data_IF_093755045458
#
_entry.id   IF_093755045458
#
_cell.length_a   1.000
_cell.length_b   1.000
_cell.length_c   1.000
_cell.angle_alpha   90.00
_cell.angle_beta   90.00
_cell.angle_gamma   90.00
#
_symmetry.space_group_name_H-M   'P 1'
#
loop_
_entity.id
_entity.type
_entity.pdbx_description
1 polymer ?
#
# COMPACT_ATOMS: atom_id res chain seq x y z
N UNK A 1 3.55 3.57 -18.60
CA UNK A 1 4.43 4.13 -18.33
C UNK A 1 5.57 4.78 -18.66
N UNK A 2 6.56 3.72 -19.34
CA UNK A 2 7.52 4.01 -20.20
C UNK A 2 7.36 4.87 -21.32
N UNK A 3 6.15 4.67 -22.34
CA UNK A 3 5.63 4.87 -23.52
C UNK A 3 5.62 6.73 -22.97
N UNK A 4 5.07 6.95 -21.55
CA UNK A 4 4.25 7.83 -21.24
C UNK A 4 5.54 9.21 -20.66
N UNK A 5 6.89 8.45 -20.67
CA UNK A 5 8.12 8.98 -20.39
C UNK A 5 8.56 8.76 -19.01
N UNK A 6 7.89 8.20 -18.06
CA UNK A 6 8.40 7.62 -16.96
C UNK A 6 9.35 7.22 -16.97
N UNK A 7 10.09 7.14 -16.18
CA UNK A 7 11.48 6.31 -15.87
C UNK A 7 11.03 5.18 -14.48
N UNK A 8 11.14 3.65 -15.11
CA UNK A 8 10.82 2.94 -14.11
C UNK A 8 11.62 2.21 -13.58
N UNK A 9 11.85 2.10 -12.34
CA UNK A 9 12.42 0.81 -11.51
C UNK A 9 11.61 -0.01 -11.27
N UNK A 10 11.74 -1.11 -12.09
CA UNK A 10 11.02 -2.70 -11.67
C UNK A 10 11.27 -3.28 -10.37
N UNK A 11 10.57 -3.69 -9.31
CA UNK A 11 11.54 -4.87 -8.39
C UNK A 11 10.71 -6.00 -8.03
N UNK A 12 10.80 -7.02 -8.48
CA UNK A 12 10.43 -8.38 -8.20
C UNK A 12 10.29 -8.87 -6.33
N UNK A 13 9.30 -8.91 -6.35
CA UNK A 13 9.32 -9.55 -5.02
C UNK A 13 8.40 -10.69 -4.63
N UNK A 14 8.80 -11.20 -3.78
CA UNK A 14 7.95 -12.67 -3.24
C UNK A 14 6.32 -11.86 -3.02
N UNK A 15 5.12 -13.55 -3.23
CA UNK A 15 3.96 -12.63 -2.73
C UNK A 15 3.89 -12.99 -1.36
N UNK A 16 3.00 -12.31 -1.20
CA UNK A 16 2.58 -12.28 0.63
C UNK A 16 1.53 -13.93 0.63
N UNK A 17 1.71 -14.47 1.39
CA UNK A 17 1.01 -15.73 1.73
C UNK A 17 -0.02 -15.53 2.80
N UNK A 18 -0.28 -14.16 3.48
CA UNK A 18 -1.59 -14.30 3.94
C UNK A 18 -1.93 -12.75 4.10
N UNK A 19 -3.02 -12.66 4.49
CA UNK A 19 -3.67 -10.94 4.76
C UNK A 19 -3.14 -10.29 6.37
N UNK A 20 -2.10 -11.10 7.09
CA UNK A 20 -1.73 -10.68 8.25
C UNK A 20 -0.13 -10.16 7.75
N UNK A 21 0.38 -9.61 8.95
CA UNK A 21 1.72 -9.40 9.18
C UNK A 21 2.75 -10.39 8.70
N UNK A 22 3.45 -10.35 8.29
CA UNK A 22 4.47 -11.40 8.00
C UNK A 22 5.87 -10.88 7.57
N UNK A 23 7.21 -11.55 7.81
CA UNK A 23 8.76 -10.86 7.75
C UNK A 23 8.76 -10.21 6.94
N UNK A 24 8.67 -10.38 5.24
CA UNK A 24 8.85 -9.74 4.17
C UNK A 24 8.42 -8.44 4.24
N UNK A 25 7.71 -7.65 5.44
CA UNK A 25 7.42 -6.35 5.11
C UNK A 25 8.37 -5.69 5.12
N UNK A 26 9.66 -6.44 6.38
CA UNK A 26 10.81 -5.21 6.40
C UNK A 26 11.86 -5.56 5.20
N UNK A 27 11.99 -6.46 4.52
CA UNK A 27 12.59 -7.01 3.31
C UNK A 27 12.51 -6.02 1.88
N UNK A 28 10.67 -5.93 2.54
CA UNK A 28 10.30 -5.07 1.26
C UNK A 28 10.62 -3.93 1.43
N UNK A 29 10.71 -3.27 1.96
CA UNK A 29 11.03 -2.12 2.78
C UNK A 29 12.05 -1.66 2.54
N UNK A 30 13.22 -2.39 3.45
CA UNK A 30 15.14 -2.42 2.84
C UNK A 30 15.06 -2.07 1.61
N UNK A 31 14.29 -2.99 0.47
CA UNK A 31 14.69 -3.02 -1.05
C UNK A 31 14.23 -1.67 -1.32
N UNK A 32 13.07 -0.82 -1.03
CA UNK A 32 12.50 0.25 -1.83
C UNK A 32 13.32 0.91 -1.17
N UNK A 33 13.63 1.45 0.05
CA UNK A 33 14.22 1.98 0.64
C UNK A 33 16.26 2.41 -0.51
N UNK A 34 16.57 0.81 -0.18
CA UNK A 34 17.67 1.07 -1.05
C UNK A 34 17.53 1.64 -2.48
N UNK A 35 16.78 1.26 -3.47
CA UNK A 35 16.88 1.94 -4.62
C UNK A 35 16.53 3.55 -4.73
N UNK A 36 15.78 4.19 -3.48
CA UNK A 36 15.38 5.51 -3.44
C UNK A 36 16.85 6.28 -2.95
N UNK A 37 17.68 5.53 -1.88
CA UNK A 37 18.44 5.75 -1.42
C UNK A 37 19.94 6.08 -2.33
N UNK A 38 20.28 4.60 -3.51
CA UNK A 38 21.15 4.53 -4.04
C UNK A 38 20.87 5.69 -5.19
N UNK A 39 19.70 6.24 -5.79
CA UNK A 39 19.37 7.03 -7.07
C UNK A 39 20.10 8.26 -6.78
N UNK A 40 20.21 9.18 -7.46
CA UNK A 40 21.03 10.17 -7.91
C UNK A 40 20.06 11.12 -7.35
N UNK A 41 20.15 11.87 -6.70
CA UNK A 41 19.78 13.32 -6.22
C UNK A 41 18.76 13.67 -7.07
N UNK A 42 18.65 13.98 -8.73
CA UNK A 42 17.55 14.35 -9.76
C UNK A 42 16.84 13.42 -10.14
N UNK A 43 17.34 12.10 -9.79
CA UNK A 43 16.74 10.72 -10.53
C UNK A 43 16.40 10.21 -9.84
N UNK A 44 16.15 10.70 -8.44
CA UNK A 44 14.98 9.79 -7.51
C UNK A 44 13.80 9.69 -7.61
N UNK A 45 13.37 8.05 -7.30
CA UNK A 45 11.59 7.73 -7.57
C UNK A 45 10.71 8.85 -6.56
N UNK A 46 9.93 9.23 -7.51
CA UNK A 46 8.86 10.22 -6.58
C UNK A 46 7.51 9.38 -6.45
N UNK A 47 7.53 7.97 -6.58
CA UNK A 47 6.20 7.44 -6.27
C UNK A 47 6.63 5.63 -6.36
N UNK A 48 5.28 4.90 -5.79
CA UNK A 48 5.74 3.67 -5.68
C UNK A 48 4.28 3.27 -5.86
N UNK A 49 4.46 1.94 -6.81
CA UNK A 49 3.25 1.32 -7.33
C UNK A 49 3.14 0.05 -6.56
N UNK A 50 2.44 -0.34 -5.81
CA UNK A 50 2.34 -1.59 -5.35
C UNK A 50 1.51 -2.76 -6.19
N UNK A 51 2.08 -3.44 -6.60
CA UNK A 51 1.03 -4.74 -7.56
C UNK A 51 1.37 -5.86 -7.25
N UNK A 52 0.25 -6.44 -7.48
CA UNK A 52 -0.56 -7.75 -6.73
C UNK A 52 -0.06 -7.71 -5.22
N UNK A 53 -0.32 -8.93 -4.64
CA UNK A 53 -0.24 -9.55 -3.46
C UNK A 53 1.12 -9.44 -2.46
N UNK A 54 1.74 -8.41 -2.41
CA UNK A 54 2.73 -8.04 -1.47
C UNK A 54 2.62 -7.85 -0.01
N UNK A 55 3.34 -8.15 0.76
CA UNK A 55 3.21 -7.84 2.66
C UNK A 55 2.47 -6.61 2.81
N UNK A 56 1.67 -7.08 3.26
CA UNK A 56 0.93 -5.75 4.06
C UNK A 56 1.39 -4.77 5.71
N UNK A 57 2.00 -3.90 5.40
CA UNK A 57 2.19 -3.35 6.52
C UNK A 57 0.92 -2.82 7.59
N UNK A 58 0.83 -3.05 8.54
CA UNK A 58 -0.08 -2.57 9.48
C UNK A 58 0.53 -1.57 10.26
N UNK A 59 -0.32 -0.93 10.75
CA UNK A 59 0.09 0.26 11.92
C UNK A 59 -0.99 0.87 12.43
N UNK A 60 -0.81 1.62 13.82
CA UNK A 60 -1.93 2.03 14.49
C UNK A 60 -2.18 1.50 16.01
N UNK A 61 -2.67 2.69 16.91
CA UNK A 61 -2.63 2.05 18.15
C UNK A 61 -4.62 2.36 18.74
N UNK A 62 -4.71 3.33 19.59
CA UNK A 62 -5.75 3.83 20.29
C UNK A 62 -5.80 5.50 19.81
N UNK A 63 -6.24 5.57 18.38
CA UNK A 63 -6.10 6.93 18.04
C UNK A 63 -7.56 7.47 18.15
N UNK A 64 -7.60 8.70 18.29
CA UNK A 64 -9.30 9.12 18.45
C UNK A 64 -9.53 9.21 16.97
N UNK A 65 -10.40 8.31 16.35
CA UNK A 65 -10.50 8.16 14.69
C UNK A 65 -11.89 9.86 14.94
N UNK A 66 -11.77 10.59 13.99
CA UNK A 66 -12.38 11.78 13.71
C UNK A 66 -13.83 11.16 13.75
N UNK A 67 -14.56 10.23 13.15
CA UNK A 67 -15.91 9.69 13.43
C UNK A 67 -16.02 8.90 14.33
N UNK A 68 -15.64 8.77 15.96
CA UNK A 68 -15.94 8.20 17.37
C UNK A 68 -15.77 6.99 16.54
N UNK A 69 -15.67 6.08 15.42
CA UNK A 69 -15.96 4.67 15.57
C UNK A 69 -14.64 3.82 16.00
N UNK A 70 -15.17 3.19 17.37
CA UNK A 70 -14.14 2.20 17.80
C UNK A 70 -13.94 0.75 16.67
N UNK A 71 -14.07 0.49 16.50
CA UNK A 71 -14.07 -0.73 15.22
C UNK A 71 -13.18 0.14 13.96
N UNK A 72 -12.31 0.92 14.11
CA UNK A 72 -11.51 1.67 13.24
C UNK A 72 -10.43 2.03 14.30
N UNK A 73 -10.27 2.05 15.55
CA UNK A 73 -9.15 1.12 16.20
C UNK A 73 -7.94 0.60 16.31
N UNK A 74 -6.61 0.61 16.35
CA UNK A 74 -5.81 -0.31 16.16
C UNK A 74 -4.95 -0.43 14.75
N UNK A 75 -4.44 -2.07 14.28
CA UNK A 75 -3.10 -1.56 13.21
C UNK A 75 -4.43 -1.81 12.35
N UNK A 76 -4.21 -0.98 11.22
CA UNK A 76 -4.45 -0.82 10.31
C UNK A 76 -3.99 -1.12 8.76
N UNK A 77 -4.17 -1.55 7.43
CA UNK A 77 -3.55 -1.34 6.71
C UNK A 77 -2.57 0.35 6.39
N UNK A 78 -1.29 -0.31 6.00
CA UNK A 78 -0.17 1.24 6.25
C UNK A 78 0.53 1.02 5.34
N UNK A 79 -0.18 1.32 4.27
CA UNK A 79 1.04 1.44 2.69
C UNK A 79 2.36 2.44 2.88
N UNK A 80 1.68 3.45 3.63
CA UNK A 80 2.68 4.84 4.00
C UNK A 80 3.77 4.03 4.59
N UNK A 81 4.11 3.14 5.52
CA UNK A 81 5.21 2.24 5.95
C UNK A 81 6.10 2.36 4.51
N UNK A 82 5.75 1.52 3.53
CA UNK A 82 6.81 1.70 2.20
C UNK A 82 7.40 2.98 1.65
N UNK A 83 6.09 3.89 1.98
CA UNK A 83 6.75 5.26 1.06
C UNK A 83 7.23 6.74 1.69
N UNK A 84 7.22 6.24 3.45
CA UNK A 84 7.98 7.32 4.56
C UNK A 84 9.56 6.57 4.25
N UNK A 85 10.10 7.39 3.73
CA UNK A 85 11.51 6.30 3.61
C UNK A 85 12.59 6.14 4.80
N UNK A 86 12.58 7.60 5.56
CA UNK A 86 13.26 7.43 6.23
C UNK A 86 12.51 7.68 7.96
N UNK A 87 10.99 7.50 7.56
CA UNK A 87 10.29 7.74 8.81
C UNK A 87 10.44 6.58 9.84
N UNK A 88 10.89 7.14 11.06
CA UNK A 88 10.78 5.95 12.37
C UNK A 88 9.29 5.35 12.58
N UNK A 89 9.44 4.03 12.50
CA UNK A 89 8.55 3.07 12.76
C UNK A 89 8.64 2.46 14.37
N UNK A 90 8.13 2.40 15.08
CA UNK A 90 8.30 1.28 16.63
C UNK A 90 7.42 0.36 16.68
N UNK A 91 7.42 -0.74 17.46
CA UNK A 91 6.67 -2.00 17.70
C UNK A 91 6.82 -2.30 18.88
N UNK A 92 6.64 -1.48 20.04
CA UNK A 92 6.78 -1.68 21.22
C UNK A 92 5.63 -1.16 22.11
N UNK A 93 4.50 -1.15 21.77
CA UNK A 93 3.25 -0.85 22.63
C UNK A 93 2.74 -2.24 22.62
N UNK A 94 1.55 -1.52 22.74
CA UNK A 94 0.26 -3.09 23.16
C UNK A 94 -0.82 -2.24 23.16
N UNK A 95 -1.97 -2.50 22.01
CA UNK A 95 -3.19 -2.15 21.94
C UNK A 95 -3.77 -3.41 21.81
N UNK A 96 -4.97 -4.10 22.72
CA UNK A 96 -5.64 -5.10 23.28
C UNK A 96 -7.06 -4.68 23.52
N UNK A 97 -8.05 -4.13 22.90
CA UNK A 97 -9.33 -4.02 23.74
C UNK A 97 -9.66 -5.04 24.07
N UNK A 98 -9.33 -6.41 23.44
CA UNK A 98 -10.52 -7.88 23.93
C UNK A 98 -11.38 -7.85 22.70
N UNK A 99 -12.09 -6.75 22.18
CA UNK A 99 -13.12 -6.45 21.69
C UNK A 99 -13.57 -6.34 19.90
N UNK A 100 -12.01 -6.40 19.63
CA UNK A 100 -11.83 -5.92 18.06
C UNK A 100 -10.84 -6.77 16.88
N UNK A 101 -11.17 -6.93 16.03
CA UNK A 101 -10.42 -7.94 14.66
C UNK A 101 -8.97 -8.20 15.49
N UNK A 102 -8.50 -9.23 15.22
CA UNK A 102 -7.26 -9.72 15.75
C UNK A 102 -6.32 -9.08 14.52
N UNK A 103 -6.37 -8.89 13.43
CA UNK A 103 -5.19 -8.24 12.24
C UNK A 103 -5.57 -6.66 13.08
N UNK A 104 -6.26 -6.06 14.10
CA UNK A 104 -5.82 -4.93 14.16
C UNK A 104 -5.58 -4.68 16.13
N UNK A 105 -5.27 -5.89 16.60
CA UNK A 105 -4.66 -5.78 17.59
C UNK A 105 -2.96 -5.88 17.34
N UNK A 106 -2.39 -5.28 18.30
CA UNK A 106 -0.99 -4.80 18.03
C UNK A 106 -0.22 -5.06 19.26
N UNK A 107 0.76 -5.60 19.41
CA UNK A 107 1.78 -6.42 20.39
C UNK A 107 2.99 -6.21 20.38
N UNK A 108 4.08 -5.81 21.02
CA UNK A 108 5.20 -5.64 20.88
C UNK A 108 6.18 -6.70 19.74
N UNK A 109 6.91 -6.14 19.33
CA UNK A 109 7.40 -7.47 18.23
C UNK A 109 6.41 -8.37 17.13
N UNK A 110 5.34 -7.68 17.02
CA UNK A 110 4.39 -8.07 16.16
C UNK A 110 4.79 -7.99 14.63
N UNK A 111 5.08 -7.13 14.29
CA UNK A 111 5.70 -6.60 13.10
C UNK A 111 4.04 -5.23 12.86
N UNK A 112 3.52 -5.19 13.80
CA UNK A 112 2.70 -4.04 13.52
C UNK A 112 2.93 -2.30 13.89
N UNK A 113 3.37 -1.40 13.56
CA UNK A 113 4.05 -0.37 13.55
C UNK A 113 2.63 -0.04 14.62
N UNK A 114 3.30 1.24 15.49
CA UNK A 114 2.34 1.86 16.97
C UNK A 114 1.78 2.96 16.04
N UNK A 115 2.37 4.14 15.18
CA UNK A 115 2.39 4.92 14.66
C UNK A 115 0.68 5.10 14.40
N UNK A 116 0.09 5.89 14.90
CA UNK A 116 -1.07 6.89 14.46
C UNK A 116 -1.12 7.70 13.59
N UNK A 117 -0.15 8.06 13.13
CA UNK A 117 -0.02 8.82 11.83
C UNK A 117 1.38 8.74 11.15
N UNK A 118 1.49 9.16 10.03
CA UNK A 118 2.84 9.47 9.48
C UNK A 118 4.11 10.09 9.98
N UNK A 119 5.18 9.31 10.01
CA UNK A 119 6.09 9.97 11.06
C UNK A 119 6.80 10.93 10.65
N UNK A 120 7.17 10.71 9.53
CA UNK A 120 7.76 12.34 8.67
C UNK A 120 7.00 13.11 7.57
N UNK A 121 7.55 13.49 6.44
CA UNK A 121 7.42 13.34 5.16
C UNK A 121 7.18 12.24 4.34
N UNK A 122 6.33 12.34 3.42
CA UNK A 122 6.40 11.01 2.64
C UNK A 122 7.26 11.28 1.04
N UNK A 123 7.97 10.83 0.95
CA UNK A 123 9.00 10.49 -0.18
C UNK A 123 8.61 10.02 -1.27
N UNK A 124 7.71 9.09 -1.28
CA UNK A 124 6.58 8.56 -2.52
C UNK A 124 5.35 8.84 -2.14
N UNK A 125 5.29 9.44 -3.58
CA UNK A 125 3.61 8.99 -3.49
C UNK A 125 3.15 7.85 -4.17
N UNK A 126 2.28 7.04 -3.23
CA UNK A 126 1.70 5.54 -3.50
C UNK A 126 0.68 5.07 -3.26
N UNK A 127 0.35 3.92 -4.55
CA UNK A 127 -0.84 3.10 -4.31
C UNK A 127 -0.09 2.06 -4.38
N UNK A 128 -1.53 0.85 -4.33
CA UNK A 128 -1.85 -0.36 -4.51
C UNK A 128 -2.90 -0.95 -5.40
N UNK A 129 -2.55 -2.03 -5.77
CA UNK A 129 -3.47 -2.57 -6.49
C UNK A 129 -3.16 -4.05 -6.34
N UNK A 130 -4.44 -5.00 -5.73
CA UNK A 130 -4.06 -6.44 -5.29
C UNK A 130 -5.79 -6.76 -5.37
N UNK A 131 -5.28 -7.74 -6.46
CA UNK A 131 -7.25 -8.70 -6.21
C UNK A 131 -6.88 -9.87 -6.14
N UNK A 132 -6.04 -10.26 -4.63
CA UNK A 132 -6.05 -11.70 -4.26
C UNK A 132 -7.37 -11.87 -3.28
N UNK A 133 -7.74 -12.97 -3.60
CA UNK A 133 -8.80 -13.63 -2.75
C UNK A 133 -9.88 -13.11 -3.16
N UNK A 134 -10.14 -12.32 -4.39
CA UNK A 134 -11.70 -11.58 -4.23
C UNK A 134 -12.65 -12.71 -4.35
N UNK A 135 -13.36 -12.35 -3.59
CA UNK A 135 -14.72 -13.42 -3.11
C UNK A 135 -15.97 -13.28 -4.53
N UNK A 136 -15.81 -14.27 -4.80
CA UNK A 136 -17.06 -14.30 -6.05
C UNK A 136 -16.54 -14.39 -7.45
N UNK A 137 -14.89 -14.26 -7.62
CA UNK A 137 -14.38 -14.07 -8.83
C UNK A 137 -14.36 -15.63 -9.46
N UNK A 138 -14.57 -15.71 -10.32
CA UNK A 138 -14.03 -16.60 -11.49
C UNK A 138 -12.56 -16.20 -11.85
N UNK A 139 -11.97 -15.64 -12.49
CA UNK A 139 -11.18 -14.92 -12.85
C UNK A 139 -9.67 -15.00 -11.68
N UNK A 140 -8.59 -15.24 -12.08
CA UNK A 140 -7.50 -15.63 -11.25
C UNK A 140 -6.67 -14.45 -10.88
N UNK A 141 -6.22 -13.91 -9.83
CA UNK A 141 -5.60 -12.57 -9.58
C UNK A 141 -4.66 -12.20 -10.60
N UNK A 142 -3.93 -12.71 -11.61
CA UNK A 142 -2.97 -12.16 -12.65
C UNK A 142 -3.76 -11.62 -13.86
N UNK A 143 -5.36 -12.25 -14.23
CA UNK A 143 -5.81 -11.63 -15.12
C UNK A 143 -6.56 -10.62 -14.44
N UNK A 144 -6.54 -10.41 -13.52
CA UNK A 144 -7.56 -9.42 -13.15
C UNK A 144 -6.85 -8.28 -13.03
N UNK A 145 -6.03 -8.08 -12.65
CA UNK A 145 -4.72 -7.34 -13.00
C UNK A 145 -4.60 -6.64 -14.17
N UNK A 146 -4.21 -7.70 -15.21
CA UNK A 146 -4.14 -7.41 -16.08
C UNK A 146 -5.27 -6.51 -17.24
N UNK A 147 -6.70 -6.76 -16.19
CA UNK A 147 -7.94 -6.27 -17.09
C UNK A 147 -7.51 -4.88 -16.86
N UNK A 148 -7.40 -4.64 -15.45
CA UNK A 148 -6.98 -3.44 -14.53
C UNK A 148 -6.14 -2.62 -15.33
N UNK A 149 -4.43 -3.09 -15.71
CA UNK A 149 -3.77 -1.95 -16.61
C UNK A 149 -3.78 -1.87 -17.93
N UNK A 150 -4.86 -2.77 -18.83
CA UNK A 150 -5.13 -2.68 -19.79
C UNK A 150 -6.44 -1.56 -19.73
N UNK A 151 -7.37 -1.79 -19.22
CA UNK A 151 -8.64 -0.26 -18.57
C UNK A 151 -7.95 0.86 -18.61
N UNK A 152 -6.29 1.04 -17.61
CA UNK A 152 -6.08 2.03 -17.41
C UNK A 152 -5.35 2.44 -18.43
N UNK A 153 -4.94 1.73 -18.77
CA UNK A 153 -4.01 2.02 -20.31
C UNK A 153 -4.82 2.90 -21.58
N UNK A 154 -5.81 2.37 -21.66
CA UNK A 154 -7.10 2.76 -22.64
C UNK A 154 -7.71 4.00 -21.99
N UNK A 155 -8.05 3.98 -20.57
CA UNK A 155 -8.54 5.51 -20.58
C UNK A 155 -7.57 6.27 -20.57
N UNK A 156 -5.96 6.20 -20.11
CA UNK A 156 -4.80 7.10 -20.31
C UNK A 156 -4.75 7.46 -21.67
N UNK A 157 -5.20 7.12 -22.64
CA UNK A 157 -4.63 6.79 -24.38
C UNK A 157 -5.36 6.97 -24.78
N UNK A 158 -6.93 7.20 -24.46
CA UNK A 158 -8.39 7.43 -25.65
C UNK A 158 -8.27 6.50 -26.48
N UNK A 159 -8.14 5.09 -25.94
CA UNK A 159 -8.40 4.27 -27.40
C UNK A 159 -9.12 3.86 -27.93
N UNK A 160 -9.65 3.86 -29.10
CA UNK A 160 -10.80 3.90 -29.64
C UNK A 160 -12.08 3.34 -28.83
N UNK A 161 -13.20 3.45 -28.82
CA UNK A 161 -14.43 3.37 -27.84
C UNK A 161 -14.17 3.29 -26.79
N UNK A 162 -13.34 4.03 -26.18
CA UNK A 162 -13.24 4.25 -24.54
C UNK A 162 -13.90 5.73 -24.17
N UNK A 163 -15.22 5.26 -24.10
CA UNK A 163 -15.80 7.14 -23.74
C UNK A 163 -15.22 7.65 -22.16
N UNK A 164 -14.25 8.21 -22.31
CA UNK A 164 -14.03 8.88 -21.05
C UNK A 164 -15.43 9.81 -20.06
N UNK A 165 -16.50 9.86 -21.18
CA UNK A 165 -17.78 10.41 -20.20
C UNK A 165 -17.52 11.69 -19.82
N UNK A 166 -18.17 12.37 -19.27
CA UNK A 166 -18.33 13.96 -18.68
C UNK A 166 -18.01 13.35 -17.17
N UNK A 167 -16.52 13.84 -17.06
CA UNK A 167 -15.91 13.99 -15.50
C UNK A 167 -16.71 14.44 -14.87
N UNK A 168 -17.54 13.18 -13.67
CA UNK A 168 -18.24 13.75 -12.58
C UNK A 168 -17.33 13.83 -11.67
N UNK A 169 -17.16 14.18 -10.70
CA UNK A 169 -16.09 14.05 -9.28
C UNK A 169 -17.39 14.69 -8.29
N UNK A 170 -17.29 12.87 -7.78
CA UNK A 170 -18.35 12.43 -6.56
C UNK A 170 -17.57 12.83 -5.43
N UNK A 171 -17.79 14.39 -3.91
CA UNK A 171 -17.13 14.76 -3.30
C UNK A 171 -18.04 14.31 -2.20
N UNK A 172 -17.97 13.63 -1.35
CA UNK A 172 -18.72 12.99 0.11
C UNK A 172 -17.84 13.70 1.18
#
# INVERSE_FOLDING_TARGET
>A
LVYEGWFVNELYFQRATTWETEPGIIDLKNEITAIYNNSPVNDKPTHLFLLGHLPIARSGLDAITPDDHDENKGARGADCFYADVDGVFTDLETFNPGNIDTKAINLPGDLKWDQDFIPSELELAFGRVDFADIAGSTQNEENLLRDYLNRLHDYRNVVDGFDMGNKTAFHF
#
